data_IF_502636034660
#
_entry.id   IF_502636034660
#
_cell.length_a   1.000
_cell.length_b   1.000
_cell.length_c   1.000
_cell.angle_alpha   90.00
_cell.angle_beta   90.00
_cell.angle_gamma   90.00
#
_symmetry.space_group_name_H-M   'P 1'
#
loop_
_entity.id
_entity.type
_entity.pdbx_description
1 polymer ?
#
# COMPACT_ATOMS: atom_id res chain seq x y z
N UNK A 1 -4.48 -2.54 -0.57
CA UNK A 1 -5.44 -3.16 0.94
C UNK A 1 -5.89 -1.83 1.52
N UNK A 2 -7.07 -1.13 1.81
CA UNK A 2 -7.63 -0.31 2.37
C UNK A 2 -8.18 -1.09 3.48
N UNK A 3 -8.59 0.16 4.41
CA UNK A 3 -9.86 0.16 5.54
C UNK A 3 -11.25 0.64 5.23
N UNK A 4 -11.09 0.57 4.28
CA UNK A 4 -12.53 1.27 3.56
C UNK A 4 -13.13 -0.27 3.30
N UNK A 5 -14.89 -0.80 3.51
CA UNK A 5 -15.32 -1.61 2.51
C UNK A 5 -14.91 -1.77 1.36
N UNK A 6 -15.16 -2.98 0.73
CA UNK A 6 -14.88 -3.18 -0.61
C UNK A 6 -15.64 -2.49 -1.79
N UNK A 7 -17.36 -2.31 -1.20
CA UNK A 7 -17.72 -1.62 -2.36
C UNK A 7 -17.60 0.06 -2.44
N UNK A 8 -17.16 0.55 -1.26
CA UNK A 8 -16.61 1.92 -1.08
C UNK A 8 -15.38 2.49 -2.15
N UNK A 9 -14.38 1.21 -1.57
CA UNK A 9 -13.61 1.19 -2.62
C UNK A 9 -13.28 1.37 -4.54
N UNK A 10 -14.02 0.24 -4.37
CA UNK A 10 -14.29 -0.43 -5.73
C UNK A 10 -15.26 0.98 -6.40
N UNK A 11 -16.11 1.90 -5.89
CA UNK A 11 -16.61 3.35 -6.24
C UNK A 11 -15.56 4.39 -6.40
N UNK A 12 -14.63 4.65 -5.24
CA UNK A 12 -14.19 5.57 -5.31
C UNK A 12 -13.05 5.38 -6.97
N UNK A 13 -12.33 4.41 -6.49
CA UNK A 13 -11.75 4.03 -7.92
C UNK A 13 -12.04 4.13 -9.31
N UNK A 14 -13.49 3.59 -9.51
CA UNK A 14 -14.35 3.90 -10.94
C UNK A 14 -14.58 5.23 -11.09
N UNK A 15 -14.80 6.18 -9.80
CA UNK A 15 -15.04 7.45 -10.37
C UNK A 15 -14.13 8.52 -10.87
N UNK A 16 -12.93 7.97 -10.54
CA UNK A 16 -11.50 8.52 -11.45
C UNK A 16 -10.97 7.84 -12.47
N UNK A 17 -11.86 6.57 -12.78
CA UNK A 17 -11.60 5.94 -13.92
C UNK A 17 -10.22 4.74 -13.41
N UNK A 18 -10.03 4.67 -12.29
CA UNK A 18 -8.74 3.71 -11.98
C UNK A 18 -8.62 2.19 -11.59
N UNK A 19 -10.35 1.92 -11.32
CA UNK A 19 -10.82 0.50 -11.24
C UNK A 19 -9.97 -0.30 -11.84
N UNK A 20 -10.27 -0.26 -13.45
CA UNK A 20 -9.48 -1.55 -14.34
C UNK A 20 -7.85 -1.48 -14.00
N UNK A 21 -7.55 -1.09 -13.07
CA UNK A 21 -5.82 -1.04 -13.12
C UNK A 21 -5.90 -2.56 -11.39
N UNK A 22 -7.30 -2.60 -11.12
CA UNK A 22 -7.04 -3.33 -9.45
C UNK A 22 -7.57 -4.24 -9.50
N UNK A 23 -7.04 -5.76 -9.56
CA UNK A 23 -7.42 -7.16 -9.90
C UNK A 23 -8.30 -7.53 -8.58
N UNK A 24 -8.29 -6.85 -7.90
CA UNK A 24 -8.90 -7.43 -6.19
C UNK A 24 -7.79 -6.67 -5.12
N UNK A 25 -8.11 -7.23 -3.73
CA UNK A 25 -6.99 -6.48 -2.44
C UNK A 25 -7.78 -6.73 -1.32
N UNK A 26 -7.28 -6.53 -0.27
CA UNK A 26 -7.87 -6.57 1.51
C UNK A 26 -8.47 -5.19 1.43
N UNK A 27 -9.66 -5.44 2.45
CA UNK A 27 -10.63 -4.69 2.54
C UNK A 27 -10.82 -4.67 3.51
N UNK A 28 -11.66 -3.07 4.59
CA UNK A 28 -11.85 -3.09 6.02
C UNK A 28 -12.94 -3.90 6.47
N UNK A 29 -14.21 -4.65 5.61
CA UNK A 29 -15.11 -5.35 5.70
C UNK A 29 -15.09 -6.72 5.99
N UNK A 30 -13.80 -7.10 5.55
CA UNK A 30 -12.93 -7.95 5.67
C UNK A 30 -12.28 -8.51 6.69
N UNK A 31 -11.61 -7.61 7.29
CA UNK A 31 -10.55 -7.77 8.39
C UNK A 31 -10.85 -6.23 9.40
N UNK A 32 -10.42 -6.23 10.39
CA UNK A 32 -9.95 -5.25 11.61
C UNK A 32 -8.87 -5.33 11.35
N UNK A 33 -7.73 -5.61 11.71
CA UNK A 33 -6.47 -5.61 11.38
C UNK A 33 -6.25 -5.37 10.51
N UNK A 34 -4.68 -4.26 10.60
CA UNK A 34 -3.47 -4.39 8.95
C UNK A 34 -3.47 -5.03 8.67
N UNK A 35 -2.55 -6.02 9.35
CA UNK A 35 -1.45 -7.18 9.06
C UNK A 35 -2.13 -8.16 8.40
N UNK A 36 -3.65 -8.57 8.74
CA UNK A 36 -4.19 -9.55 8.21
C UNK A 36 -4.97 -8.95 6.82
N UNK A 37 -5.79 -7.77 6.90
CA UNK A 37 -5.82 -7.33 5.34
C UNK A 37 -4.80 -7.18 4.25
N UNK A 38 -3.58 -6.86 4.68
CA UNK A 38 -2.67 -6.05 3.76
C UNK A 38 -2.05 -8.22 3.05
N UNK A 39 -2.21 -9.41 4.26
CA UNK A 39 -1.87 -10.27 3.91
C UNK A 39 -2.52 -11.29 2.50
N UNK A 40 -4.24 -11.12 3.64
CA UNK A 40 -4.92 -11.49 2.60
C UNK A 40 -5.13 -11.14 0.98
N UNK A 41 -5.31 -9.92 1.37
CA UNK A 41 -5.24 -8.94 0.01
C UNK A 41 -4.20 -9.11 -0.85
N UNK A 42 -3.35 -9.32 -0.44
CA UNK A 42 -1.82 -9.89 -1.30
C UNK A 42 -2.11 -11.29 -1.76
N UNK A 43 -2.73 -12.59 -1.15
CA UNK A 43 -3.03 -13.48 -1.54
C UNK A 43 -4.11 -14.10 -2.45
N UNK A 44 -4.81 -12.82 -2.33
CA UNK A 44 -6.81 -12.68 -3.44
C UNK A 44 -5.60 -12.48 -4.78
N UNK A 45 -4.49 -11.37 -4.80
CA UNK A 45 -4.26 -11.27 -6.74
C UNK A 45 -3.12 -11.74 -6.58
N UNK A 46 -3.16 -13.04 -6.40
CA UNK A 46 -2.20 -14.20 -6.74
C UNK A 46 -0.74 -14.11 -6.52
N UNK A 47 -0.20 -13.23 -4.88
CA UNK A 47 0.76 -13.15 -4.16
C UNK A 47 1.00 -14.72 -3.42
N UNK A 48 2.38 -14.84 -3.45
CA UNK A 48 2.66 -16.50 -3.22
C UNK A 48 4.20 -15.62 -2.16
N UNK A 49 4.17 -16.58 -1.55
CA UNK A 49 5.11 -16.71 -0.23
C UNK A 49 6.78 -16.96 -1.10
N UNK A 50 7.49 -15.48 -0.69
CA UNK A 50 9.10 -15.73 -1.28
C UNK A 50 8.79 -14.61 -2.61
N UNK A 51 8.02 -14.35 -2.96
CA UNK A 51 7.52 -12.88 -4.42
C UNK A 51 7.62 -11.94 -3.58
N UNK A 52 8.30 -10.94 -4.01
CA UNK A 52 8.35 -9.46 -3.82
C UNK A 52 6.84 -9.03 -3.67
N UNK A 53 6.99 -8.60 -2.45
CA UNK A 53 5.81 -7.60 -2.19
C UNK A 53 5.85 -6.09 -2.10
N UNK A 54 5.01 -4.60 -2.42
CA UNK A 54 5.39 -3.85 -2.08
C UNK A 54 4.26 -2.92 -1.29
N UNK A 55 4.12 -2.27 -0.27
CA UNK A 55 3.71 -1.85 0.59
C UNK A 55 3.67 -0.02 0.15
N UNK A 56 2.94 0.24 -1.18
CA UNK A 56 2.45 1.95 -1.00
C UNK A 56 1.19 2.83 -0.44
N UNK A 57 2.36 3.80 0.60
CA UNK A 57 1.11 4.05 1.63
C UNK A 57 1.52 5.42 1.86
N UNK A 58 0.75 6.16 2.89
CA UNK A 58 0.81 7.58 3.40
C UNK A 58 0.76 7.46 4.63
N UNK A 59 0.21 6.57 5.43
CA UNK A 59 -0.01 6.33 6.67
C UNK A 59 1.17 5.73 7.72
N UNK A 60 1.32 5.87 9.23
CA UNK A 60 1.80 4.80 10.34
C UNK A 60 1.42 3.37 9.85
N UNK A 61 0.06 3.29 9.55
CA UNK A 61 -0.39 1.98 9.46
C UNK A 61 -0.09 1.45 8.09
N UNK A 62 0.42 2.23 7.16
CA UNK A 62 0.81 1.30 6.05
C UNK A 62 2.24 0.88 5.99
N UNK A 63 2.72 1.87 6.83
CA UNK A 63 4.76 1.44 7.60
C UNK A 63 4.45 0.28 7.99
N UNK A 64 3.99 -0.15 9.36
CA UNK A 64 3.89 -0.66 10.42
C UNK A 64 2.97 -2.33 9.34
N UNK A 65 1.92 -1.72 9.26
CA UNK A 65 1.01 -3.29 8.34
C UNK A 65 2.23 -3.67 7.09
N UNK A 66 2.88 -3.09 6.21
CA UNK A 66 3.18 -3.93 5.30
C UNK A 66 4.69 -4.39 5.86
N UNK A 67 5.32 -3.66 6.85
CA UNK A 67 6.62 -4.34 8.00
C UNK A 67 6.55 -5.52 8.13
N UNK A 68 5.01 -5.97 9.52
CA UNK A 68 3.99 -7.02 9.52
C UNK A 68 4.28 -7.96 8.43
N UNK A 69 3.60 -7.75 7.20
CA UNK A 69 4.07 -9.16 6.60
C UNK A 69 5.44 -9.14 5.06
N UNK A 70 6.36 -8.18 5.81
CA UNK A 70 7.18 -8.59 5.55
C UNK A 70 7.00 -8.14 3.51
N UNK A 71 6.92 -6.88 3.33
CA UNK A 71 6.62 -5.89 2.20
C UNK A 71 7.70 -5.10 2.27
N UNK A 72 8.12 -4.73 0.96
CA UNK A 72 9.20 -3.30 1.19
C UNK A 72 8.22 -2.37 1.03
N UNK A 73 8.21 -1.72 1.72
CA UNK A 73 7.67 -0.29 2.48
C UNK A 73 7.90 1.01 1.07
N UNK A 74 6.82 1.90 1.15
CA UNK A 74 7.05 2.86 -0.02
C UNK A 74 6.05 3.59 1.06
N UNK A 75 6.71 4.35 1.77
CA UNK A 75 6.04 5.63 2.38
C UNK A 75 5.64 7.17 0.96
N UNK A 76 4.52 7.75 1.38
CA UNK A 76 4.41 8.82 0.30
C UNK A 76 4.27 9.72 0.99
N UNK A 77 4.86 11.31 0.91
CA UNK A 77 4.25 11.99 1.91
C UNK A 77 3.41 12.94 1.65
N UNK A 78 2.42 13.21 0.68
CA UNK A 78 0.87 13.53 0.04
C UNK A 78 -0.40 13.83 0.82
N UNK A 79 0.21 12.67 1.98
CA UNK A 79 -0.85 12.22 2.72
C UNK A 79 -1.08 13.60 4.32
N UNK A 80 -1.89 13.23 4.85
CA UNK A 80 -1.81 13.75 6.77
C UNK A 80 -0.97 13.55 7.33
N UNK A 81 -0.49 12.22 7.35
CA UNK A 81 0.62 11.95 8.25
C UNK A 81 2.09 12.84 8.01
N UNK A 82 2.51 13.02 9.27
CA UNK A 82 3.33 14.05 8.57
C UNK A 82 5.18 13.65 8.21
N UNK A 83 5.87 14.30 7.48
CA UNK A 83 7.08 13.82 7.23
C UNK A 83 7.74 13.57 8.07
N UNK A 84 8.05 13.61 9.46
CA UNK A 84 8.61 13.24 10.85
C UNK A 84 8.05 11.87 11.17
N UNK A 85 6.56 11.82 11.48
CA UNK A 85 6.05 10.95 11.82
C UNK A 85 6.01 9.75 10.88
N UNK A 86 6.10 9.81 9.34
CA UNK A 86 6.47 8.74 8.90
C UNK A 86 8.20 8.17 8.87
N UNK A 87 8.88 9.36 8.77
CA UNK A 87 10.47 9.00 9.16
C UNK A 87 10.59 7.82 10.67
N UNK A 88 9.87 8.28 11.75
CA UNK A 88 9.71 7.95 12.55
C UNK A 88 9.32 6.01 12.84
N UNK A 89 8.26 5.69 11.65
CA UNK A 89 8.20 4.42 11.71
C UNK A 89 9.03 3.40 10.63
N UNK A 90 10.10 4.33 10.06
CA UNK A 90 11.52 3.62 9.41
C UNK A 90 11.14 3.49 7.83
N UNK A 91 10.18 3.80 6.80
CA UNK A 91 9.74 3.11 5.87
C UNK A 91 11.19 2.53 4.99
N UNK A 92 11.20 1.78 4.10
CA UNK A 92 12.46 1.11 3.28
C UNK A 92 12.62 2.48 2.01
N UNK A 93 11.48 3.32 1.82
CA UNK A 93 11.84 4.06 1.08
C UNK A 93 10.76 4.97 1.70
N UNK A 94 11.23 6.57 1.05
CA UNK A 94 10.28 7.61 1.71
C UNK A 94 10.48 9.01 0.28
N UNK A 95 9.04 9.17 -0.19
CA UNK A 95 8.98 10.13 -1.22
C UNK A 95 8.41 10.99 -0.67
N UNK A 96 8.61 11.92 -1.31
CA UNK A 96 7.75 13.46 -1.09
C UNK A 96 6.23 13.06 -2.11
N UNK A 97 6.31 12.77 -3.24
CA UNK A 97 5.21 12.84 -3.77
C UNK A 97 5.55 11.40 -4.98
N UNK A 98 4.46 11.18 -5.96
CA UNK A 98 4.68 10.37 -7.00
C UNK A 98 5.29 11.10 -8.50
N UNK A 99 5.70 12.11 -8.49
CA UNK A 99 5.72 12.86 -9.85
C UNK A 99 7.01 12.41 -10.59
N UNK A 100 8.24 12.01 -9.92
CA UNK A 100 9.00 11.58 -10.15
C UNK A 100 9.13 10.14 -10.78
N UNK A 101 8.55 9.72 -12.01
CA UNK A 101 8.44 8.20 -12.54
C UNK A 101 9.46 7.62 -12.58
N UNK A 102 10.67 8.15 -12.80
CA UNK A 102 11.76 6.92 -13.04
C UNK A 102 12.09 6.58 -11.90
N UNK A 103 12.44 7.44 -10.59
CA UNK A 103 12.51 7.21 -9.46
C UNK A 103 11.77 6.08 -9.02
N UNK A 104 10.31 5.93 -9.07
CA UNK A 104 9.34 5.57 -8.80
C UNK A 104 9.11 4.43 -9.21
N UNK A 105 9.66 3.99 -10.56
CA UNK A 105 9.76 2.48 -10.95
C UNK A 105 11.06 2.10 -10.68
N UNK A 106 11.89 2.70 -10.72
CA UNK A 106 13.16 1.76 -10.19
C UNK A 106 13.08 1.39 -8.40
N UNK A 107 12.13 2.46 -7.75
CA UNK A 107 12.06 1.55 -6.44
C UNK A 107 11.04 0.44 -6.64
N UNK A 108 10.28 0.43 -7.38
CA UNK A 108 8.90 -0.21 -7.17
C UNK A 108 9.54 -1.81 -8.04
N UNK A 109 10.45 -1.85 -8.70
CA UNK A 109 11.02 -3.06 -9.72
C UNK A 109 12.40 -3.21 -8.88
N UNK A 110 12.58 -2.80 -8.61
CA UNK A 110 13.60 -3.44 -7.77
C UNK A 110 15.07 -2.97 -8.77
N UNK A 111 16.25 -2.67 -8.10
CA UNK A 111 17.19 -2.71 -9.44
C UNK A 111 18.33 -4.29 -8.92
#
# INVERSE_FOLDING_TARGET
GTGNPRRAAVLKLASVGLDAYFTGGGFGDEHLDRVGLLRDGAREIGWSEGQRLVVIGDTEHDITGGKAVGAFVVAVATGWTSLDDLVAHEPDALLPNLSDLDQVIALLLGS
#
